data_IF_165097953734
#
_entry.id   IF_165097953734
#
_cell.length_a   1.000
_cell.length_b   1.000
_cell.length_c   1.000
_cell.angle_alpha   90.00
_cell.angle_beta   90.00
_cell.angle_gamma   90.00
#
_symmetry.space_group_name_H-M   'P 1'
#
loop_
_entity.id
_entity.type
_entity.pdbx_description
1 polymer ?
#
# COMPACT_ATOMS: atom_id res chain seq x y z
N UNK A 1 -36.23 -33.12 50.05
CA UNK A 1 -35.48 -33.42 49.21
C UNK A 1 -35.52 -32.50 47.86
N UNK A 2 -35.43 -31.34 47.40
CA UNK A 2 -35.94 -30.83 46.28
C UNK A 2 -34.58 -30.69 45.51
N UNK A 3 -34.58 -31.00 44.00
CA UNK A 3 -33.71 -31.36 43.27
C UNK A 3 -34.15 -30.02 42.20
N UNK A 4 -33.23 -28.98 42.14
CA UNK A 4 -33.23 -27.85 41.52
C UNK A 4 -32.47 -28.43 39.88
N UNK A 5 -33.79 -28.58 38.79
CA UNK A 5 -32.91 -28.70 37.91
C UNK A 5 -32.30 -27.73 37.31
N UNK A 6 -30.82 -27.44 37.35
CA UNK A 6 -29.83 -26.59 36.69
C UNK A 6 -30.12 -26.40 35.55
N UNK A 7 -30.74 -25.69 34.26
CA UNK A 7 -31.17 -25.50 33.46
C UNK A 7 -29.55 -24.82 32.91
N UNK A 8 -28.52 -25.71 32.56
CA UNK A 8 -27.64 -24.92 31.38
C UNK A 8 -28.21 -23.78 30.66
N UNK A 9 -28.31 -22.90 30.94
CA UNK A 9 -28.37 -21.61 29.46
C UNK A 9 -27.23 -21.74 29.06
N UNK A 10 -27.71 -22.60 27.51
CA UNK A 10 -26.58 -22.60 26.52
C UNK A 10 -26.11 -21.32 25.84
N UNK A 11 -24.88 -20.72 26.20
CA UNK A 11 -24.29 -19.23 26.14
C UNK A 11 -25.05 -19.26 24.63
N UNK A 12 -25.35 -18.53 23.84
CA UNK A 12 -25.13 -17.98 22.60
C UNK A 12 -24.13 -17.99 22.01
N UNK A 13 -24.08 -19.28 20.60
CA UNK A 13 -22.38 -19.42 20.04
C UNK A 13 -22.57 -18.16 19.57
N UNK A 14 -21.17 -17.39 19.69
CA UNK A 14 -21.25 -16.00 18.99
C UNK A 14 -20.63 -16.12 17.53
N UNK A 15 -21.49 -15.81 16.77
CA UNK A 15 -21.38 -15.97 15.34
C UNK A 15 -20.16 -15.55 15.16
N UNK A 16 -18.96 -16.66 14.52
CA UNK A 16 -17.21 -16.45 14.26
C UNK A 16 -17.89 -15.70 13.16
N UNK A 17 -17.41 -14.20 13.33
CA UNK A 17 -16.87 -13.02 12.17
C UNK A 17 -16.00 -13.25 11.59
N UNK A 18 -16.08 -13.69 10.45
CA UNK A 18 -14.57 -14.34 9.53
C UNK A 18 -14.51 -13.06 8.50
N UNK A 19 -13.65 -12.35 8.65
CA UNK A 19 -12.79 -11.09 7.40
C UNK A 19 -12.73 -12.44 6.14
N UNK A 20 -13.41 -11.56 4.83
CA UNK A 20 -13.61 -12.27 3.69
C UNK A 20 -12.27 -11.70 3.02
N UNK A 21 -11.59 -12.11 2.50
CA UNK A 21 -10.51 -12.01 1.93
C UNK A 21 -10.91 -12.65 0.21
N UNK A 22 -10.67 -11.89 -0.70
CA UNK A 22 -10.44 -11.73 -2.01
C UNK A 22 -8.76 -12.28 -2.32
N UNK A 23 -8.17 -12.97 -3.14
CA UNK A 23 -7.31 -13.39 -3.57
C UNK A 23 -6.51 -12.42 -4.62
N UNK A 24 -7.43 -11.85 -5.69
CA UNK A 24 -7.00 -11.30 -6.64
C UNK A 24 -6.92 -9.52 -6.54
N UNK A 25 -7.77 -9.85 -5.86
CA UNK A 25 -7.83 -8.02 -4.97
C UNK A 25 -6.89 -7.42 -4.04
N UNK A 26 -6.49 -8.70 -3.21
CA UNK A 26 -5.43 -8.47 -2.79
C UNK A 26 -4.11 -8.65 -2.79
N UNK A 27 -3.67 -9.34 -4.07
CA UNK A 27 -2.34 -9.38 -4.97
C UNK A 27 -2.64 -8.05 -5.94
N UNK A 28 -3.29 -7.74 -6.69
CA UNK A 28 -3.68 -6.23 -7.44
C UNK A 28 -3.37 -5.22 -6.36
N UNK A 29 -3.65 -4.81 -5.65
CA UNK A 29 -3.26 -4.09 -4.67
C UNK A 29 -1.83 -4.25 -4.02
N UNK A 30 -1.20 -5.26 -3.18
CA UNK A 30 0.10 -5.51 -2.92
C UNK A 30 1.04 -5.06 -4.79
N UNK A 31 0.41 -5.40 -5.49
CA UNK A 31 1.27 -4.98 -6.89
C UNK A 31 1.08 -3.30 -6.87
N UNK A 32 -0.24 -2.30 -6.69
CA UNK A 32 -0.18 -0.99 -6.87
C UNK A 32 0.56 -0.55 -5.93
N UNK A 33 0.83 -1.13 -4.48
CA UNK A 33 1.85 -0.51 -3.64
C UNK A 33 2.97 -0.21 -3.70
N UNK A 34 3.67 -1.71 -3.83
CA UNK A 34 5.00 -1.70 -4.59
C UNK A 34 5.16 -1.12 -5.47
N UNK A 35 4.77 -0.17 -6.38
CA UNK A 35 5.05 0.68 -7.28
C UNK A 35 4.61 2.32 -6.96
N UNK A 36 4.73 2.40 -5.27
CA UNK A 36 4.24 3.53 -4.34
C UNK A 36 6.20 4.21 -4.31
N UNK A 37 5.95 5.30 -4.05
CA UNK A 37 6.97 6.31 -3.67
C UNK A 37 7.18 6.22 -2.13
N UNK A 38 5.96 5.99 -1.34
CA UNK A 38 6.23 5.93 0.30
C UNK A 38 6.57 4.44 0.93
N UNK A 39 7.59 4.68 1.24
CA UNK A 39 8.17 3.30 2.31
C UNK A 39 7.19 2.86 2.47
N UNK A 40 5.87 3.86 3.50
CA UNK A 40 5.02 2.71 4.16
C UNK A 40 4.39 2.12 3.69
N UNK A 41 3.68 2.81 2.09
CA UNK A 41 2.44 2.01 1.49
C UNK A 41 3.70 1.00 0.65
N UNK A 42 5.06 0.92 0.35
CA UNK A 42 6.21 -0.46 -0.27
C UNK A 42 5.94 -1.65 0.63
N UNK A 43 6.61 -0.97 2.26
CA UNK A 43 6.78 -1.85 3.73
C UNK A 43 5.28 -2.78 3.34
N UNK A 44 4.20 -2.45 3.04
CA UNK A 44 2.53 -3.20 3.36
C UNK A 44 2.36 -3.60 1.59
N UNK A 45 3.02 -3.37 0.69
CA UNK A 45 2.96 -3.88 -0.27
C UNK A 45 4.14 -4.84 -0.84
N UNK A 46 4.85 -5.47 0.20
CA UNK A 46 5.94 -6.31 0.19
C UNK A 46 5.76 -6.92 1.44
N UNK A 47 4.97 -6.69 2.38
CA UNK A 47 4.13 -7.93 3.39
C UNK A 47 3.30 -8.67 2.51
N UNK A 48 2.42 -7.95 2.06
CA UNK A 48 1.43 -8.65 1.37
C UNK A 48 1.77 -9.75 -0.03
N UNK A 49 2.87 -8.90 -0.70
CA UNK A 49 3.43 -10.00 -1.66
C UNK A 49 4.28 -11.11 -1.35
N UNK A 50 4.60 -11.34 -0.18
CA UNK A 50 5.84 -12.16 0.00
C UNK A 50 5.87 -12.91 1.29
N UNK A 51 4.46 -12.30 2.17
CA UNK A 51 4.82 -12.25 3.71
C UNK A 51 5.72 -12.47 4.35
N UNK A 52 6.73 -11.48 3.94
CA UNK A 52 7.84 -10.92 4.85
C UNK A 52 7.61 -10.26 5.77
N UNK A 53 8.47 -10.78 7.19
CA UNK A 53 8.04 -10.16 8.61
C UNK A 53 8.58 -8.65 8.41
N UNK A 54 7.77 -7.58 8.75
CA UNK A 54 8.62 -6.08 9.19
C UNK A 54 9.68 -6.07 9.78
N UNK A 55 10.03 -7.11 10.73
CA UNK A 55 11.39 -7.04 11.52
C UNK A 55 12.95 -7.73 10.35
N UNK A 56 11.90 -8.55 9.21
CA UNK A 56 12.92 -8.83 8.59
C UNK A 56 13.39 -7.61 7.41
N UNK A 57 12.13 -6.33 7.45
CA UNK A 57 12.39 -5.49 6.16
C UNK A 57 12.97 -4.18 6.95
N UNK A 58 13.18 -4.19 7.66
CA UNK A 58 14.34 -3.33 8.93
C UNK A 58 15.12 -3.53 8.73
N UNK A 59 15.65 -4.63 8.59
CA UNK A 59 17.37 -5.16 8.26
C UNK A 59 17.55 -4.43 7.10
N UNK A 60 18.91 -3.48 7.50
CA UNK A 60 19.05 -2.62 6.58
C UNK A 60 20.34 -2.88 5.30
N UNK A 61 20.62 -3.92 5.94
CA UNK A 61 21.39 -4.61 4.60
C UNK A 61 21.23 -6.24 4.36
N UNK A 62 19.82 -6.36 4.37
CA UNK A 62 19.58 -7.41 3.81
C UNK A 62 19.38 -7.43 1.92
N UNK A 63 20.06 -8.75 1.95
CA UNK A 63 20.30 -8.68 0.71
C UNK A 63 19.40 -9.54 -0.10
N UNK A 64 19.03 -8.93 -1.25
CA UNK A 64 17.77 -10.10 -2.45
C UNK A 64 17.73 -10.06 -3.98
N UNK A 65 19.42 -11.23 -3.82
CA UNK A 65 19.34 -11.65 -4.77
C UNK A 65 18.09 -11.94 -6.09
N UNK A 66 18.86 -11.66 -7.23
CA UNK A 66 18.39 -11.65 -8.27
C UNK A 66 17.81 -12.91 -8.92
N UNK A 67 16.51 -13.42 -8.80
CA UNK A 67 15.67 -14.80 -9.23
C UNK A 67 15.37 -15.10 -10.47
N UNK A 68 15.59 -16.51 -11.44
CA UNK A 68 15.18 -16.32 -12.50
C UNK A 68 14.04 -17.25 -12.75
N UNK A 69 13.41 -17.50 -11.61
CA UNK A 69 12.30 -17.83 -11.27
C UNK A 69 10.78 -16.70 -10.58
N UNK A 70 10.32 -16.45 -11.40
CA UNK A 70 9.70 -14.96 -10.80
C UNK A 70 8.59 -15.32 -9.67
N UNK A 71 8.42 -16.58 -9.13
CA UNK A 71 7.60 -17.13 -8.11
C UNK A 71 7.98 -17.12 -6.83
N UNK A 72 9.29 -16.97 -6.62
CA UNK A 72 10.27 -17.29 -5.52
C UNK A 72 11.15 -16.13 -5.47
N UNK A 73 10.93 -15.62 -4.26
CA UNK A 73 11.51 -14.72 -3.33
C UNK A 73 12.66 -15.35 -2.82
N UNK A 74 14.15 -14.61 -2.81
CA UNK A 74 14.93 -15.21 -1.89
C UNK A 74 15.91 -13.65 -1.47
N UNK A 75 15.96 -14.26 0.30
CA UNK A 75 16.72 -12.64 0.75
C UNK A 75 17.20 -13.81 2.20
N UNK A 76 18.56 -12.56 2.22
CA UNK A 76 19.61 -13.14 3.12
C UNK A 76 19.68 -11.62 4.41
N UNK A 77 19.57 -11.86 5.69
CA UNK A 77 19.74 -11.26 6.92
C UNK A 77 21.07 -10.89 7.49
N UNK A 78 21.04 -9.55 7.89
CA UNK A 78 22.74 -9.36 8.58
C UNK A 78 23.29 -10.57 9.11
N UNK A 79 22.91 -11.53 9.72
CA UNK A 79 23.05 -12.70 10.30
C UNK A 79 23.23 -14.08 9.97
N UNK A 80 23.47 -13.68 8.11
CA UNK A 80 23.67 -14.88 7.52
C UNK A 80 22.11 -15.54 6.89
N UNK A 81 21.39 -15.44 7.28
CA UNK A 81 19.97 -16.12 7.68
C UNK A 81 19.66 -16.13 6.53
N UNK A 82 19.32 -17.05 5.50
CA UNK A 82 19.27 -17.22 3.94
C UNK A 82 17.35 -17.99 4.35
N UNK A 83 16.44 -17.30 3.72
CA UNK A 83 15.01 -17.59 3.50
C UNK A 83 14.53 -17.36 2.28
N UNK A 84 13.85 -18.35 1.88
CA UNK A 84 12.54 -18.19 0.47
C UNK A 84 11.67 -18.30 0.75
N UNK A 85 10.56 -17.47 0.06
CA UNK A 85 9.41 -17.59 0.56
C UNK A 85 8.94 -17.55 -1.24
N UNK A 86 7.46 -18.30 -1.42
CA UNK A 86 6.70 -18.03 -2.66
C UNK A 86 6.80 -15.99 -3.05
N UNK A 87 6.06 -15.86 -3.30
CA UNK A 87 5.56 -14.02 -4.00
C UNK A 87 4.70 -14.40 -4.95
N UNK A 88 3.43 -13.26 -4.53
CA UNK A 88 2.12 -13.57 -5.22
C UNK A 88 2.63 -12.95 -6.20
N UNK A 89 3.57 -12.25 -6.72
CA UNK A 89 3.46 -10.93 -7.57
C UNK A 89 5.14 -11.56 -8.44
N UNK A 90 5.34 -10.69 -9.67
CA UNK A 90 7.12 -10.81 -9.44
C UNK A 90 8.40 -10.76 -8.55
N UNK A 91 8.72 -11.83 -8.08
CA UNK A 91 9.91 -11.53 -7.19
C UNK A 91 10.49 -10.45 -7.41
N UNK A 92 11.47 -9.99 -8.35
CA UNK A 92 12.05 -9.43 -8.99
C UNK A 92 11.48 -7.56 -8.53
N UNK A 93 10.40 -7.47 -8.61
CA UNK A 93 9.81 -6.28 -8.70
C UNK A 93 9.91 -6.17 -6.84
N UNK A 94 9.44 -7.11 -6.08
CA UNK A 94 10.24 -7.16 -4.84
C UNK A 94 11.25 -6.70 -4.32
N UNK A 95 12.18 -7.14 -5.14
CA UNK A 95 13.87 -7.29 -4.76
C UNK A 95 14.09 -6.07 -5.05
N UNK A 96 13.64 -5.43 -6.04
CA UNK A 96 13.80 -3.97 -6.68
C UNK A 96 13.07 -2.83 -5.52
N UNK A 97 12.09 -3.37 -5.43
CA UNK A 97 11.95 -2.51 -4.36
C UNK A 97 12.20 -2.26 -3.08
N UNK A 98 12.33 -3.75 -2.09
CA UNK A 98 13.54 -3.42 -0.96
C UNK A 98 15.11 -2.73 -1.21
N UNK A 99 15.52 -3.01 -2.38
CA UNK A 99 16.77 -2.42 -2.43
C UNK A 99 16.69 -1.05 -2.84
N UNK A 100 15.78 -0.48 -3.26
CA UNK A 100 15.02 0.99 -3.07
C UNK A 100 14.79 1.73 -1.61
N UNK A 101 14.19 0.75 -1.05
CA UNK A 101 13.60 1.53 0.10
C UNK A 101 14.35 2.19 0.93
N UNK A 102 13.85 3.73 1.15
CA UNK A 102 14.48 4.54 1.78
C UNK A 102 15.20 4.04 3.45
N UNK A 103 16.40 3.97 3.70
CA UNK A 103 16.85 3.25 4.84
C UNK A 103 16.85 4.40 5.74
N UNK A 104 16.41 5.95 5.78
CA UNK A 104 16.52 6.45 6.31
C UNK A 104 15.77 6.75 7.44
N UNK A 105 14.48 6.66 6.50
CA UNK A 105 13.05 6.64 7.06
C UNK A 105 12.76 4.83 7.46
N UNK A 106 13.47 4.10 7.29
CA UNK A 106 13.14 2.63 7.01
C UNK A 106 12.57 2.19 8.95
N UNK A 107 13.73 2.32 9.64
CA UNK A 107 13.84 2.66 11.35
C UNK A 107 12.72 2.79 11.79
N UNK A 108 12.06 4.35 11.72
CA UNK A 108 11.20 5.11 11.90
C UNK A 108 9.74 4.83 11.77
N UNK A 109 9.12 3.85 10.53
CA UNK A 109 8.16 3.31 10.48
C UNK A 109 8.00 2.29 11.11
N UNK A 110 6.48 2.89 12.45
CA UNK A 110 6.10 2.22 13.16
C UNK A 110 5.30 0.85 11.91
N UNK A 111 4.80 -0.51 13.15
CA UNK A 111 3.73 -1.02 12.51
C UNK A 111 2.59 -0.79 12.43
N UNK A 112 1.83 0.24 13.42
CA UNK A 112 0.72 0.79 13.51
C UNK A 112 0.62 2.33 12.38
N UNK A 113 1.76 2.71 11.74
CA UNK A 113 1.53 3.18 10.37
C UNK A 113 0.95 1.95 9.29
N UNK A 114 1.86 1.20 9.07
CA UNK A 114 1.62 0.10 8.29
C UNK A 114 -0.13 -0.42 8.04
N UNK A 115 -0.40 -0.72 9.69
CA UNK A 115 -1.62 -1.18 9.67
C UNK A 115 -3.03 0.18 9.89
N UNK A 116 -2.43 1.26 9.61
CA UNK A 116 -3.67 2.45 9.50
C UNK A 116 -3.52 2.35 8.01
N UNK A 117 -2.69 2.22 7.08
CA UNK A 117 -3.02 2.04 5.65
C UNK A 117 -3.30 0.85 5.54
N UNK A 118 -3.12 -0.61 5.82
CA UNK A 118 -3.91 -1.41 5.47
C UNK A 118 -5.39 -1.67 5.36
N UNK A 119 -6.12 -0.67 7.22
CA UNK A 119 -7.29 -0.74 7.90
C UNK A 119 -7.96 0.29 6.75
N UNK A 120 -7.20 1.58 6.18
CA UNK A 120 -7.64 2.32 5.11
C UNK A 120 -8.24 1.28 3.60
N UNK A 121 -7.49 0.27 3.44
CA UNK A 121 -7.65 -0.68 1.96
C UNK A 121 -8.79 -1.42 2.44
N UNK A 122 -8.93 -2.06 3.25
CA UNK A 122 -9.31 -3.32 3.45
C UNK A 122 -10.51 -2.74 4.32
N UNK A 123 -11.02 -1.74 4.88
CA UNK A 123 -12.05 -1.18 5.31
C UNK A 123 -12.65 -2.10 6.90
N UNK A 124 -11.66 -2.74 7.62
CA UNK A 124 -11.18 -3.47 8.61
C UNK A 124 -10.31 -3.37 9.55
N UNK A 125 -9.90 -3.38 10.97
CA UNK A 125 -8.43 -4.03 11.58
C UNK A 125 -7.82 -4.93 11.35
N UNK A 126 -6.61 -4.97 10.56
CA UNK A 126 -5.50 -5.67 9.79
C UNK A 126 -3.78 -5.50 10.09
N UNK A 127 -3.68 -6.55 11.09
CA UNK A 127 -1.89 -5.88 11.23
C UNK A 127 -1.33 -6.52 10.44
N UNK A 128 0.33 -6.33 10.18
CA UNK A 128 1.17 -6.77 9.58
C UNK A 128 1.53 -8.20 9.99
N UNK A 129 1.31 -8.73 11.03
CA UNK A 129 1.10 -10.60 11.49
C UNK A 129 0.38 -11.06 10.84
N UNK A 130 -1.02 -10.62 10.87
CA UNK A 130 -2.14 -10.99 9.90
C UNK A 130 -2.57 -10.80 8.63
N UNK A 131 -1.65 -9.67 8.09
CA UNK A 131 -1.44 -9.93 6.28
C UNK A 131 -0.28 -11.30 6.20
N UNK A 132 0.54 -11.24 6.93
CA UNK A 132 1.28 -12.57 7.19
C UNK A 132 0.55 -13.49 6.59
N UNK A 133 -0.47 -14.27 7.62
CA UNK A 133 -1.31 -15.55 7.44
C UNK A 133 -2.24 -15.15 6.51
N UNK A 134 -2.95 -14.00 6.30
CA UNK A 134 -3.22 -13.85 4.68
C UNK A 134 -2.19 -14.57 3.53
N UNK A 135 -1.67 -14.13 3.36
CA UNK A 135 -0.42 -14.24 2.44
C UNK A 135 -0.28 -15.95 2.13
N UNK A 136 -0.15 -16.72 3.83
CA UNK A 136 0.51 -18.32 3.76
C UNK A 136 -1.03 -18.81 3.24
N UNK A 137 -1.96 -18.29 3.56
CA UNK A 137 -3.24 -18.64 2.97
C UNK A 137 -3.29 -18.51 1.51
N UNK A 138 -3.29 -17.53 1.06
CA UNK A 138 -3.39 -17.29 -0.86
C UNK A 138 -2.14 -18.40 -0.90
N UNK A 139 -0.98 -18.38 -0.71
CA UNK A 139 0.28 -18.93 -1.35
C UNK A 139 -0.31 -20.86 -1.50
N UNK A 140 -0.71 -20.74 -0.09
CA UNK A 140 -0.71 -22.10 -0.42
C UNK A 140 -2.01 -22.97 -1.08
N UNK A 141 -2.75 -21.52 -1.54
CA UNK A 141 -3.86 -22.20 -2.05
C UNK A 141 -3.75 -22.16 -3.76
N UNK A 142 -2.43 -21.78 -4.34
CA UNK A 142 -1.93 -21.87 -5.50
C UNK A 142 -0.85 -22.80 -5.86
N UNK A 143 -0.07 -23.61 -4.55
CA UNK A 143 0.42 -24.70 -5.20
C UNK A 143 -0.98 -26.07 -4.31
N UNK A 144 -1.82 -26.50 -3.92
CA UNK A 144 -2.83 -27.08 -3.81
C UNK A 144 -3.92 -26.96 -5.14
N UNK A 145 -4.31 -27.16 -5.70
CA UNK A 145 -5.44 -27.45 -7.10
C UNK A 145 -6.49 -27.52 -6.67
N UNK A 146 -6.15 -27.54 -5.14
CA UNK A 146 -7.99 -27.83 -4.68
C UNK A 146 -8.30 -26.67 -3.69
N UNK A 147 -9.40 -26.46 -3.52
CA UNK A 147 -9.69 -25.60 -2.73
C UNK A 147 -9.25 -25.29 -1.18
N UNK A 148 -8.30 -24.66 -0.63
CA UNK A 148 -8.13 -24.29 0.68
C UNK A 148 -9.93 -24.20 1.32
N UNK A 149 -9.81 -25.32 2.08
CA UNK A 149 -11.00 -24.94 3.33
C UNK A 149 -10.44 -24.93 4.61
N UNK A 150 -10.79 -23.85 5.25
CA UNK A 150 -10.43 -23.32 6.40
C UNK A 150 -8.80 -23.94 6.86
N UNK A 151 -8.22 -23.30 7.40
CA UNK A 151 -7.16 -23.94 8.58
C UNK A 151 -7.67 -23.55 10.04
N UNK A 152 -7.35 -24.31 10.58
CA UNK A 152 -8.37 -24.00 12.39
C UNK A 152 -7.53 -23.16 12.65
N UNK A 153 -5.98 -23.35 12.52
CA UNK A 153 -5.40 -21.72 12.70
C UNK A 153 -5.24 -20.56 11.89
N UNK A 154 -6.26 -20.59 10.78
CA UNK A 154 -6.41 -19.41 10.54
C UNK A 154 -7.46 -18.30 11.49
N UNK A 155 -6.82 -16.88 11.97
CA UNK A 155 -7.53 -16.09 12.48
C UNK A 155 -8.69 -15.62 12.02
N UNK A 156 -9.53 -15.76 11.45
CA UNK A 156 -10.24 -15.80 11.48
C UNK A 156 -10.35 -15.12 9.72
N UNK A 157 -9.57 -15.41 8.99
CA UNK A 157 -9.91 -15.24 7.67
C UNK A 157 -10.49 -15.88 7.23
N UNK A 158 -11.17 -15.68 5.92
CA UNK A 158 -12.01 -16.67 4.69
C UNK A 158 -11.15 -16.12 3.32
N UNK A 159 -10.80 -17.13 2.11
CA UNK A 159 -10.98 -16.83 1.16
C UNK A 159 -11.81 -17.15 0.24
N UNK A 160 -12.40 -15.96 -0.51
CA UNK A 160 -13.71 -16.08 -1.21
C UNK A 160 -13.27 -15.35 -2.61
N UNK A 161 -14.32 -15.71 -4.12
CA UNK A 161 -13.75 -14.93 -5.08
C UNK A 161 -14.84 -13.97 -5.30
N UNK A 162 -15.87 -13.78 -4.22
CA UNK A 162 -16.37 -12.71 -4.48
C UNK A 162 -15.60 -10.99 -4.55
N UNK A 163 -16.02 -10.44 -5.29
CA UNK A 163 -14.99 -8.89 -4.90
C UNK A 163 -15.24 -8.51 -2.84
N UNK A 164 -14.63 -8.36 -2.13
CA UNK A 164 -14.56 -7.77 -0.85
C UNK A 164 -14.27 -6.41 -0.51
N UNK A 165 -13.86 -5.62 -1.39
CA UNK A 165 -13.00 -4.25 -0.95
C UNK A 165 -13.93 -3.65 -1.75
N UNK A 166 -14.72 -2.49 -0.31
CA UNK A 166 -15.79 -1.75 -0.94
C UNK A 166 -14.94 -0.42 -1.46
N UNK A 167 -15.49 -0.16 -2.81
CA UNK A 167 -14.67 1.06 -3.63
C UNK A 167 -13.50 0.67 -3.88
N UNK A 168 -13.17 -0.12 -4.14
CA UNK A 168 -11.69 -0.74 -4.51
C UNK A 168 -11.11 0.26 -6.20
N UNK A 169 -12.03 0.70 -7.15
CA UNK A 169 -11.54 1.96 -7.90
C UNK A 169 -10.85 3.20 -6.61
N UNK A 170 -11.29 3.45 -6.16
CA UNK A 170 -10.90 4.66 -5.15
C UNK A 170 -9.55 4.40 -4.25
N UNK A 171 -9.98 3.12 -3.68
CA UNK A 171 -8.56 2.71 -2.92
C UNK A 171 -7.15 2.65 -3.64
N UNK A 172 -7.55 2.44 -5.22
CA UNK A 172 -6.55 1.95 -6.06
C UNK A 172 -6.21 3.53 -6.43
N UNK A 173 -6.68 4.32 -6.99
CA UNK A 173 -6.42 5.71 -7.02
C UNK A 173 -5.70 6.68 -6.00
N UNK A 174 -6.16 6.78 -4.83
CA UNK A 174 -5.41 6.70 -3.43
C UNK A 174 -3.94 5.98 -3.74
N UNK A 175 -4.13 5.10 -3.45
CA UNK A 175 -2.80 3.96 -3.63
C UNK A 175 -1.85 4.31 -5.08
N UNK A 176 -2.21 4.94 -6.06
CA UNK A 176 -2.01 5.37 -7.35
C UNK A 176 -1.44 7.11 -7.31
N UNK A 177 -1.74 7.35 -6.11
CA UNK A 177 -1.37 9.08 -5.79
C UNK A 177 -0.01 8.74 -5.06
N UNK A 178 0.55 8.18 -5.19
CA UNK A 178 1.74 7.69 -4.47
C UNK A 178 2.96 7.13 -5.95
N UNK A 179 2.33 6.72 -6.52
CA UNK A 179 3.32 6.58 -7.71
C UNK A 179 4.30 8.10 -7.87
N UNK A 180 5.68 7.62 -8.45
CA UNK A 180 6.63 8.90 -9.01
C UNK A 180 6.03 9.36 -9.42
N UNK A 181 5.65 10.74 -9.97
CA UNK A 181 5.74 11.91 -10.96
C UNK A 181 6.49 11.87 -11.88
N UNK A 182 6.36 12.19 -13.26
CA UNK A 182 7.28 12.30 -14.22
C UNK A 182 6.63 13.22 -14.74
N UNK A 183 7.80 14.62 -14.33
CA UNK A 183 7.34 16.38 -14.87
C UNK A 183 7.14 16.59 -16.42
N UNK A 184 6.76 17.20 -17.08
CA UNK A 184 6.52 17.37 -18.29
C UNK A 184 6.67 18.81 -18.51
N UNK A 185 8.23 19.04 -18.93
CA UNK A 185 8.68 20.54 -18.85
C UNK A 185 8.03 21.41 -19.89
N UNK A 186 7.71 20.86 -20.78
CA UNK A 186 7.09 21.39 -22.07
C UNK A 186 5.70 22.34 -21.87
N UNK A 187 4.98 21.18 -20.88
CA UNK A 187 3.51 21.53 -20.28
C UNK A 187 3.79 22.33 -19.16
N UNK A 188 4.80 22.43 -18.38
CA UNK A 188 4.75 23.13 -16.98
C UNK A 188 4.96 24.58 -17.76
N UNK A 189 6.08 24.78 -18.27
CA UNK A 189 6.44 26.23 -19.29
C UNK A 189 5.05 26.70 -19.67
N UNK A 190 4.46 26.16 -20.57
CA UNK A 190 2.78 26.23 -20.72
C UNK A 190 2.27 27.42 -20.07
N UNK A 191 2.00 26.75 -18.56
CA UNK A 191 1.19 27.44 -17.36
C UNK A 191 2.08 28.07 -16.73
N UNK A 192 3.33 27.85 -17.28
CA UNK A 192 3.77 29.19 -15.65
C UNK A 192 3.86 30.93 -16.55
N UNK A 193 3.33 30.48 -17.92
CA UNK A 193 3.83 31.65 -18.88
C UNK A 193 1.99 31.88 -18.99
N UNK A 194 1.07 31.78 -18.10
CA UNK A 194 -0.25 31.93 -18.25
C UNK A 194 -0.35 33.29 -17.65
N UNK A 195 -1.65 33.97 -18.42
CA UNK A 195 -1.82 35.70 -18.02
C UNK A 195 -3.14 35.54 -16.65
N UNK A 196 -3.40 34.03 -16.84
CA UNK A 196 -4.42 33.66 -15.28
C UNK A 196 -2.92 33.79 -14.24
N UNK A 197 -3.55 34.72 -12.85
CA UNK A 197 -2.38 34.30 -11.96
C UNK A 197 -2.35 33.78 -11.51
N UNK A 198 -3.79 33.02 -10.86
CA UNK A 198 -3.84 32.13 -10.17
C UNK A 198 -3.52 30.66 -10.75
N UNK A 199 -3.45 30.77 -12.18
CA UNK A 199 -3.14 29.53 -13.07
C UNK A 199 -1.34 29.37 -13.08
N UNK A 200 -0.60 30.49 -13.40
CA UNK A 200 0.48 30.67 -13.22
C UNK A 200 1.48 30.34 -11.76
N UNK A 201 0.79 30.76 -10.83
CA UNK A 201 0.87 30.72 -9.28
C UNK A 201 1.08 28.99 -8.67
N UNK A 202 -0.23 28.04 -9.45
CA UNK A 202 -0.05 27.07 -9.47
C UNK A 202 1.25 26.29 -9.98
N UNK A 203 1.09 26.75 -11.14
CA UNK A 203 2.41 26.20 -11.65
C UNK A 203 3.49 26.39 -11.20
N UNK A 204 3.96 27.66 -10.51
CA UNK A 204 4.96 27.73 -9.71
C UNK A 204 5.08 27.48 -8.39
N UNK A 205 3.90 26.45 -7.82
CA UNK A 205 3.79 25.94 -6.65
C UNK A 205 4.44 24.23 -7.18
N UNK A 206 3.62 23.91 -8.25
CA UNK A 206 4.38 22.63 -8.86
C UNK A 206 6.23 22.65 -9.19
N UNK A 207 6.64 23.36 -9.79
CA UNK A 207 8.02 23.78 -10.07
C UNK A 207 9.00 23.63 -8.91
N UNK A 208 8.42 24.59 -8.35
CA UNK A 208 8.69 24.44 -6.30
C UNK A 208 8.93 23.11 -6.08
N UNK A 209 7.92 22.35 -6.06
CA UNK A 209 8.01 21.06 -5.04
C UNK A 209 8.60 20.20 -5.93
N UNK A 210 8.92 20.18 -7.70
CA UNK A 210 10.13 19.67 -8.26
C UNK A 210 11.41 20.17 -7.86
N UNK A 211 11.84 21.06 -7.75
CA UNK A 211 13.26 22.03 -7.47
C UNK A 211 13.53 21.49 -6.39
N UNK A 212 13.37 21.44 -4.91
CA UNK A 212 13.30 21.20 -3.69
C UNK A 212 13.78 19.54 -3.53
N UNK A 213 15.01 19.62 -2.37
CA UNK A 213 15.03 18.10 -2.45
C UNK A 213 14.97 17.40 -1.62
N UNK A 214 13.07 17.49 -1.85
CA UNK A 214 12.29 16.99 -0.98
C UNK A 214 12.31 15.43 -1.82
N UNK A 215 12.02 14.26 -0.48
CA UNK A 215 11.93 12.53 -1.21
C UNK A 215 10.48 12.58 -1.57
N UNK A 216 9.83 11.54 -1.93
CA UNK A 216 8.36 11.31 -2.51
C UNK A 216 7.54 12.41 -3.38
N UNK A 217 8.14 12.31 -4.52
CA UNK A 217 8.02 13.21 -5.52
C UNK A 217 6.69 12.53 -6.35
N UNK A 218 5.06 12.28 -5.40
CA UNK A 218 3.60 12.02 -5.85
C UNK A 218 2.89 13.09 -5.83
N UNK A 219 1.61 12.35 -6.76
CA UNK A 219 0.71 13.40 -6.63
C UNK A 219 -0.06 13.55 -5.36
N UNK A 220 0.09 13.06 -4.61
CA UNK A 220 -0.73 12.98 -2.96
C UNK A 220 -0.11 14.16 -1.87
N UNK A 221 1.50 14.33 -2.07
CA UNK A 221 2.25 14.83 -1.52
C UNK A 221 2.20 16.87 -2.40
N UNK A 222 2.20 16.71 -3.54
CA UNK A 222 2.08 17.67 -4.78
C UNK A 222 0.66 18.63 -3.77
N UNK A 223 -0.28 17.59 -3.55
CA UNK A 223 -1.76 18.79 -3.94
C UNK A 223 -1.61 19.13 -1.90
N UNK A 224 -1.11 18.20 -1.14
CA UNK A 224 -0.98 18.91 0.04
C UNK A 224 0.15 20.13 0.14
N UNK A 225 1.26 19.84 -0.55
CA UNK A 225 2.44 21.14 -0.84
C UNK A 225 1.38 22.50 -1.47
N UNK A 226 0.20 21.89 -2.93
CA UNK A 226 -0.26 22.98 -3.22
C UNK A 226 -1.28 23.62 -2.24
N UNK A 227 -1.99 22.97 -1.73
CA UNK A 227 -2.74 23.34 -0.98
C UNK A 227 -2.52 24.37 0.24
N UNK A 228 -1.50 23.81 0.79
CA UNK A 228 -0.84 24.57 1.93
C UNK A 228 -0.16 25.71 1.99
N UNK A 229 0.37 25.96 0.43
CA UNK A 229 1.22 27.24 0.37
C UNK A 229 0.15 27.88 -0.70
N UNK A 230 -0.85 27.66 -1.18
CA UNK A 230 -2.10 29.02 -1.62
C UNK A 230 -2.69 29.09 -0.37
N UNK A 231 -2.86 28.45 0.59
CA UNK A 231 -3.72 29.27 1.86
C UNK A 231 -2.52 30.12 2.91
N UNK A 232 -1.41 29.66 2.57
CA UNK A 232 0.10 31.07 3.12
C UNK A 232 -0.51 31.87 2.58
N UNK A 233 -0.56 32.15 1.05
CA UNK A 233 -0.73 33.03 0.47
C UNK A 233 -2.28 34.21 0.25
N UNK A 234 -3.15 32.97 0.78
CA UNK A 234 -4.34 33.74 1.57
C UNK A 234 -5.41 33.54 0.47
N UNK A 235 -5.37 32.75 -0.13
CA UNK A 235 -5.71 32.02 -1.53
C UNK A 235 -6.96 30.62 -0.76
N UNK A 236 -7.58 31.17 0.18
CA UNK A 236 -9.56 30.15 0.36
C UNK A 236 -9.88 29.59 -0.30
N UNK A 237 -10.05 29.96 -1.66
CA UNK A 237 -11.02 29.51 -2.14
C UNK A 237 -11.05 28.57 -3.19
N UNK A 238 -11.96 27.73 -3.75
CA UNK A 238 -11.79 26.44 -3.79
C UNK A 238 -11.30 25.65 -4.91
N UNK A 239 -10.00 26.17 -5.27
CA UNK A 239 -9.12 25.65 -6.84
C UNK A 239 -8.93 24.45 -6.90
N UNK A 240 -9.61 23.25 -6.27
CA UNK A 240 -9.68 22.25 -7.02
C UNK A 240 -9.62 21.60 -8.27
N UNK A 241 -10.40 22.12 -8.59
CA UNK A 241 -11.29 21.77 -10.06
C UNK A 241 -9.61 22.18 -11.27
N UNK A 242 -9.30 23.82 -10.62
CA UNK A 242 -8.31 24.44 -11.68
C UNK A 242 -6.64 23.52 -11.24
N UNK A 243 -6.70 23.02 -10.28
CA UNK A 243 -5.59 22.58 -9.48
C UNK A 243 -5.70 21.17 -11.00
N UNK A 244 -6.73 20.18 -10.44
CA UNK A 244 -6.92 18.95 -11.63
C UNK A 244 -6.96 19.16 -12.85
N UNK A 245 -7.25 20.01 -13.03
CA UNK A 245 -7.10 20.27 -14.98
C UNK A 245 -5.41 20.45 -14.91
N UNK A 246 -5.06 21.56 -14.17
CA UNK A 246 -3.13 21.91 -14.37
C UNK A 246 -2.24 20.65 -14.31
N UNK A 247 -2.63 19.97 -12.70
CA UNK A 247 -2.00 19.05 -12.67
C UNK A 247 -2.19 17.51 -13.25
N UNK A 248 -3.38 17.55 -14.35
CA UNK A 248 -4.05 16.43 -15.58
C UNK A 248 -2.99 16.82 -16.55
N UNK A 249 -2.96 17.80 -17.09
CA UNK A 249 -2.57 18.54 -18.20
C UNK A 249 -0.90 18.35 -17.99
N UNK A 250 -0.52 18.69 -17.08
CA UNK A 250 1.06 18.78 -17.06
C UNK A 250 1.62 17.61 -16.45
N UNK A 251 0.81 16.31 -16.18
CA UNK A 251 1.77 14.82 -15.47
C UNK A 251 0.64 13.79 -16.75
N UNK A 252 -0.05 14.35 -18.32
CA UNK A 252 -0.53 13.56 -18.52
C UNK A 252 -1.19 12.56 -18.23
N UNK A 253 -1.83 13.29 -17.10
CA UNK A 253 -3.07 12.09 -16.29
C UNK A 253 -4.88 11.99 -16.75
N UNK A 254 -5.07 10.69 -17.13
CA UNK A 254 -6.21 10.78 -17.65
C UNK A 254 -7.38 10.94 -16.47
#
# INVERSE_FOLDING_TARGET
MFLLKFFSKTKPTKKKDYYKINPDEFILISEHLINATSTTHQLLGIIMASGMPLTHLKNQNIKTPYNFKSDILSYTLDNGLQIQTYSLICSNKISRCIENLNKSELLSISADKINYVAKNIFDFNITTKQLKIVYSLIAKSKETLHEIKYNSNSQNFLLVKTPCILNLYQKLNYIKSFTPLRLNQNNLNYYLNSSNELTSTIANLILNFFTKNESCKNLYNLKLYINANLKHQGIYNNTSKLQRLIIAKIFSLN
#
